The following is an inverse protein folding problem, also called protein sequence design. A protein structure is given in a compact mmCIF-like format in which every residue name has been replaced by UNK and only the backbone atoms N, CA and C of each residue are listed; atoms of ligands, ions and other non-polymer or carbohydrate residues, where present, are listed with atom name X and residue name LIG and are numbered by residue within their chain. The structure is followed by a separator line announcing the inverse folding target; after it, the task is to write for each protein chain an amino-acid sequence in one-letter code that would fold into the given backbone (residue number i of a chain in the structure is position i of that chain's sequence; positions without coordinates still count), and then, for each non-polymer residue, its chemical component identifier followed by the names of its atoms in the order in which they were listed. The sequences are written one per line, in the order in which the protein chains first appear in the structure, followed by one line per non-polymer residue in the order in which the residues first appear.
data_IF_514513945347
#
_entry.id   IF_514513945347
#
_cell.length_a   1.000
_cell.length_b   1.000
_cell.length_c   1.000
_cell.angle_alpha   90.00
_cell.angle_beta   90.00
_cell.angle_gamma   90.00
#
_symmetry.space_group_name_H-M   'P 1'
#
loop_
_entity.id
_entity.type
_entity.pdbx_description
1 polymer ?
#
# COMPACT_ATOMS: atom_id res chain seq x y z
N UNK A 1 -19.07 -4.92 10.15
CA UNK A 1 -19.99 -4.50 9.17
C UNK A 1 -21.40 -4.51 9.91
N UNK A 2 -22.81 -3.42 9.77
CA UNK A 2 -24.29 -3.64 10.84
C UNK A 2 -24.75 -4.34 9.21
N UNK A 3 -25.39 -6.07 9.34
CA UNK A 3 -25.76 -6.57 8.40
C UNK A 3 -27.72 -6.35 8.24
N UNK A 4 -27.82 -6.17 8.86
CA UNK A 4 -29.49 -5.17 9.18
C UNK A 4 -29.79 -4.51 8.20
N UNK A 5 -28.47 -2.86 8.75
CA UNK A 5 -28.50 -2.28 8.30
C UNK A 5 -28.38 -1.84 7.03
N UNK A 6 -27.87 -2.87 6.18
CA UNK A 6 -27.53 -2.76 4.83
C UNK A 6 -28.15 -3.87 3.86
N UNK A 7 -28.85 -4.68 4.74
CA UNK A 7 -30.22 -4.97 4.01
C UNK A 7 -31.41 -4.52 3.95
N UNK A 8 -31.55 -3.65 4.97
CA UNK A 8 -32.88 -2.35 5.27
C UNK A 8 -32.69 -1.20 3.56
N UNK A 9 -31.63 -1.53 2.97
CA UNK A 9 -31.10 -0.85 1.94
C UNK A 9 -31.97 -1.27 0.32
N UNK A 10 -32.36 -2.90 0.32
CA UNK A 10 -32.72 -3.29 -0.62
C UNK A 10 -31.53 -3.36 -1.56
N UNK A 11 -30.57 -3.54 -1.20
CA UNK A 11 -29.61 -3.76 -2.45
C UNK A 11 -29.23 -4.30 -3.62
N UNK A 12 -28.90 -4.00 -4.63
CA UNK A 12 -28.72 -4.77 -5.70
C UNK A 12 -27.41 -5.84 -5.45
N UNK A 13 -26.60 -5.20 -5.07
CA UNK A 13 -25.38 -5.52 -5.06
C UNK A 13 -24.71 -4.74 -3.86
N UNK A 14 -23.54 -5.38 -3.01
CA UNK A 14 -22.98 -5.25 -2.11
C UNK A 14 -21.14 -5.47 -2.79
N UNK A 15 -20.25 -4.20 -2.30
CA UNK A 15 -19.21 -4.47 -2.68
C UNK A 15 -18.53 -4.49 -1.03
N UNK A 16 -17.38 -5.04 -1.33
CA UNK A 16 -16.61 -5.95 -0.29
C UNK A 16 -15.53 -5.81 -0.20
N UNK A 17 -14.62 -5.37 0.84
CA UNK A 17 -13.13 -5.63 0.72
C UNK A 17 -12.50 -6.60 2.34
N UNK A 18 -12.33 -7.71 2.02
CA UNK A 18 -11.57 -9.16 2.60
C UNK A 18 -10.65 -8.00 4.40
N UNK A 19 -10.18 -7.24 3.92
CA UNK A 19 -9.30 -6.22 4.92
C UNK A 19 -10.39 -5.62 6.20
N UNK A 20 -11.59 -4.99 6.06
CA UNK A 20 -12.35 -4.54 6.40
C UNK A 20 -13.63 -5.42 6.54
N UNK A 21 -13.89 -6.22 6.08
CA UNK A 21 -15.09 -7.18 6.02
C UNK A 21 -14.68 -8.13 6.36
N UNK A 22 -15.49 -8.66 7.88
CA UNK A 22 -15.49 -10.05 7.73
C UNK A 22 -15.72 -11.24 7.29
N UNK A 23 -14.97 -12.61 7.01
CA UNK A 23 -15.81 -13.62 6.26
C UNK A 23 -17.28 -14.15 6.52
N UNK A 24 -17.57 -14.00 7.71
CA UNK A 24 -18.50 -14.47 8.27
C UNK A 24 -19.36 -13.21 8.18
N UNK A 25 -19.59 -11.96 8.06
CA UNK A 25 -20.17 -10.95 7.93
C UNK A 25 -20.54 -10.90 6.04
N UNK A 26 -20.00 -11.45 5.07
CA UNK A 26 -19.71 -11.71 3.34
C UNK A 26 -20.75 -12.70 3.81
N UNK A 27 -20.62 -13.98 4.28
CA UNK A 27 -21.37 -14.99 4.39
C UNK A 27 -22.83 -14.98 4.45
N UNK A 28 -22.88 -14.39 5.48
CA UNK A 28 -24.24 -13.59 6.20
C UNK A 28 -25.48 -12.89 4.87
N UNK A 29 -24.57 -12.15 4.28
CA UNK A 29 -25.09 -11.05 3.59
C UNK A 29 -25.19 -12.20 1.83
N UNK A 30 -24.59 -13.27 1.94
CA UNK A 30 -24.98 -14.23 0.56
C UNK A 30 -26.09 -14.80 0.96
N UNK A 31 -26.34 -15.09 2.30
CA UNK A 31 -27.73 -16.07 2.25
C UNK A 31 -28.75 -15.22 2.88
N UNK A 32 -28.41 -13.65 2.83
CA UNK A 32 -29.79 -12.71 2.76
C UNK A 32 -30.19 -12.53 1.25
N UNK A 33 -29.48 -13.37 0.05
CA UNK A 33 -29.45 -13.38 -1.17
C UNK A 33 -29.13 -12.38 -1.83
N UNK A 34 -27.78 -11.41 -1.09
CA UNK A 34 -27.42 -9.87 -1.99
C UNK A 34 -26.19 -10.31 -2.21
N UNK A 35 -26.17 -10.29 -3.69
CA UNK A 35 -24.72 -10.25 -4.42
C UNK A 35 -23.62 -9.53 -3.92
N UNK A 36 -22.31 -10.23 -3.53
CA UNK A 36 -21.57 -9.55 -2.86
C UNK A 36 -20.11 -9.67 -4.08
N UNK A 37 -19.93 -8.54 -4.37
CA UNK A 37 -18.64 -8.15 -5.31
C UNK A 37 -17.78 -8.19 -4.43
N UNK A 38 -16.38 -8.86 -4.23
CA UNK A 38 -15.23 -8.63 -3.43
C UNK A 38 -14.03 -8.21 -4.21
N UNK A 39 -13.08 -7.03 -3.70
CA UNK A 39 -12.38 -6.08 -4.35
C UNK A 39 -11.19 -6.16 -3.16
N UNK A 40 -10.05 -6.45 -4.04
CA UNK A 40 -9.31 -6.19 -3.01
C UNK A 40 -7.55 -6.70 -3.55
N UNK A 41 -7.22 -5.60 -4.76
CA UNK A 41 -5.81 -5.58 -5.43
C UNK A 41 -4.90 -4.88 -4.71
N UNK A 42 -4.33 -6.31 -4.99
CA UNK A 42 -2.40 -6.44 -4.35
C UNK A 42 -1.68 -5.68 -5.59
N UNK A 43 -2.11 -5.51 -6.84
CA UNK A 43 -1.30 -4.63 -8.07
C UNK A 43 -2.43 -4.05 -9.03
N UNK A 44 -1.24 -3.09 -9.65
CA UNK A 44 -2.30 -2.17 -10.64
C UNK A 44 -3.39 -2.69 -11.67
N UNK A 45 -2.32 -3.98 -12.30
CA UNK A 45 -3.16 -4.57 -13.28
C UNK A 45 -4.48 -5.29 -12.39
N UNK A 46 -4.49 -5.90 -10.85
CA UNK A 46 -5.98 -6.11 -10.43
C UNK A 46 -6.84 -5.18 -10.29
N UNK A 47 -6.34 -3.92 -10.06
CA UNK A 47 -7.06 -2.71 -9.80
C UNK A 47 -8.14 -2.30 -10.79
N UNK A 48 -7.01 -2.68 -12.42
CA UNK A 48 -7.71 -1.94 -13.73
C UNK A 48 -8.50 -3.26 -13.94
N UNK A 49 -8.23 -4.33 -13.30
CA UNK A 49 -9.54 -5.77 -13.35
C UNK A 49 -10.38 -5.47 -12.75
N UNK A 50 -10.44 -4.61 -11.27
CA UNK A 50 -11.61 -4.31 -10.41
C UNK A 50 -12.81 -3.21 -10.98
N UNK A 51 -11.93 -2.61 -11.84
CA UNK A 51 -12.37 -1.24 -12.39
C UNK A 51 -13.33 -1.66 -13.41
N UNK A 52 -12.66 -2.38 -14.61
CA UNK A 52 -13.49 -3.65 -15.80
C UNK A 52 -14.93 -4.20 -15.26
N UNK A 53 -14.78 -5.05 -14.45
CA UNK A 53 -15.84 -5.71 -13.76
C UNK A 53 -16.85 -4.62 -13.18
N UNK A 54 -16.64 -3.60 -12.64
CA UNK A 54 -17.39 -2.24 -11.81
C UNK A 54 -18.33 -2.15 -13.00
N UNK A 55 -17.66 -2.07 -14.43
CA UNK A 55 -17.96 -0.87 -15.54
C UNK A 55 -18.81 -2.49 -16.36
N UNK A 56 -18.37 -3.36 -16.66
CA UNK A 56 -20.00 -4.11 -17.16
C UNK A 56 -20.85 -4.41 -15.69
N UNK A 57 -20.84 -4.53 -14.66
CA UNK A 57 -21.24 -4.99 -14.22
C UNK A 57 -22.73 -3.59 -14.08
N UNK A 58 -22.18 -2.56 -13.93
CA UNK A 58 -23.42 -1.57 -14.04
C UNK A 58 -23.69 -1.26 -15.26
N UNK A 59 -22.72 -1.98 -16.63
CA UNK A 59 -23.31 -1.77 -17.76
C UNK A 59 -23.29 -0.34 -18.13
N UNK A 60 -22.17 0.11 -17.62
CA UNK A 60 -21.60 1.96 -18.20
C UNK A 60 -21.13 1.75 -19.25
N UNK A 61 -20.87 2.28 -20.22
CA UNK A 61 -20.36 2.74 -21.09
C UNK A 61 -19.44 3.71 -21.14
N UNK A 62 -19.70 4.81 -20.62
CA UNK A 62 -18.56 5.82 -20.13
C UNK A 62 -17.51 5.34 -18.93
N UNK A 63 -18.01 4.63 -18.24
CA UNK A 63 -17.02 3.95 -17.43
C UNK A 63 -16.17 3.12 -18.17
N UNK A 64 -16.53 1.91 -19.38
CA UNK A 64 -15.51 1.62 -19.70
C UNK A 64 -14.77 2.11 -20.94
N UNK A 65 -15.27 3.45 -21.38
CA UNK A 65 -14.71 4.42 -21.81
C UNK A 65 -13.50 4.74 -21.50
N UNK A 66 -13.73 5.21 -20.29
CA UNK A 66 -13.10 5.45 -18.79
C UNK A 66 -11.87 4.65 -18.58
N UNK A 67 -11.78 3.40 -18.35
CA UNK A 67 -11.30 2.68 -17.98
C UNK A 67 -9.98 2.16 -18.96
N UNK A 68 -10.50 1.62 -20.40
CA UNK A 68 -9.66 1.95 -21.44
C UNK A 68 -8.71 3.18 -21.56
N UNK A 69 -8.74 4.52 -20.94
CA UNK A 69 -7.92 5.22 -21.33
C UNK A 69 -6.64 5.55 -20.14
N UNK A 70 -7.45 4.53 -19.36
CA UNK A 70 -6.49 4.73 -17.82
C UNK A 70 -5.39 3.49 -18.13
N UNK A 71 -5.70 2.61 -18.72
CA UNK A 71 -5.48 1.24 -18.87
C UNK A 71 -4.42 1.04 -20.36
N UNK A 72 -4.69 1.97 -21.28
CA UNK A 72 -3.80 2.69 -21.97
C UNK A 72 -2.50 3.38 -21.44
N UNK A 73 -3.34 4.63 -20.73
CA UNK A 73 -2.13 5.20 -20.11
C UNK A 73 -1.01 4.35 -19.30
N UNK A 74 -1.42 3.58 -18.20
CA UNK A 74 -0.98 2.43 -17.51
C UNK A 74 0.34 2.01 -18.50
N UNK A 75 -0.35 1.23 -19.59
CA UNK A 75 0.56 0.73 -20.70
C UNK A 75 1.73 1.21 -21.18
N UNK A 76 1.24 2.59 -21.34
CA UNK A 76 2.19 3.23 -22.00
C UNK A 76 3.59 3.56 -21.38
N UNK A 77 2.82 4.02 -20.25
CA UNK A 77 4.03 4.34 -18.94
C UNK A 77 4.95 2.88 -18.46
N UNK A 78 4.27 1.88 -18.35
CA UNK A 78 5.38 0.60 -17.99
C UNK A 78 6.15 0.51 -19.13
N UNK A 79 5.45 0.94 -20.94
CA UNK A 79 6.58 0.42 -21.67
C UNK A 79 8.03 1.51 -21.67
N UNK A 80 7.61 2.69 -21.33
CA UNK A 80 8.71 3.79 -21.24
C UNK A 80 9.90 3.07 -20.06
N UNK A 81 9.57 2.66 -19.47
CA UNK A 81 10.27 2.70 -18.16
C UNK A 81 11.37 1.37 -17.97
N UNK A 82 11.28 0.25 -19.60
CA UNK A 82 11.82 -0.93 -19.15
C UNK A 82 13.44 -0.69 -18.89
N UNK A 83 14.36 0.45 -19.06
CA UNK A 83 15.60 0.71 -18.84
C UNK A 83 15.86 1.42 -17.68
N UNK A 84 15.31 1.90 -16.55
CA UNK A 84 15.53 2.59 -16.08
C UNK A 84 16.19 2.16 -14.05
N UNK A 85 17.47 2.34 -14.12
CA UNK A 85 17.75 1.96 -12.66
C UNK A 85 16.95 1.81 -11.00
N UNK A 86 16.86 0.76 -10.52
CA UNK A 86 15.81 0.64 -9.10
C UNK A 86 16.33 1.62 -8.05
N UNK A 87 15.56 2.53 -7.48
CA UNK A 87 16.58 2.59 -6.02
C UNK A 87 15.83 1.82 -4.89
N UNK A 88 16.76 1.95 -4.09
CA UNK A 88 16.03 1.06 -2.44
C UNK A 88 15.02 2.20 -1.62
N UNK A 89 13.73 1.71 -1.32
CA UNK A 89 12.90 2.62 -0.86
C UNK A 89 12.27 1.95 0.18
N UNK A 90 12.65 3.24 1.16
CA UNK A 90 11.66 2.92 2.54
C UNK A 90 10.43 3.60 2.32
N UNK A 91 9.64 3.13 3.13
CA UNK A 91 8.48 4.10 2.85
C UNK A 91 7.24 3.27 4.06
N UNK A 92 7.07 3.88 5.41
CA UNK A 92 6.67 3.87 6.48
C UNK A 92 5.13 4.31 6.51
N UNK A 93 4.31 3.01 6.73
CA UNK A 93 2.68 3.54 7.03
C UNK A 93 2.39 3.95 8.13
N UNK A 94 3.19 3.50 9.25
CA UNK A 94 3.35 3.92 10.38
C UNK A 94 4.29 3.78 11.50
N UNK A 95 4.31 4.76 12.52
CA UNK A 95 5.03 4.47 13.59
C UNK A 95 5.05 5.23 15.31
N UNK A 96 5.70 4.37 16.08
CA UNK A 96 5.04 4.62 17.26
C UNK A 96 6.93 3.76 18.14
N UNK A 97 6.38 4.29 19.45
CA UNK A 97 7.82 3.61 20.20
C UNK A 97 7.18 2.47 20.64
N UNK A 98 8.06 0.80 21.28
CA UNK A 98 7.69 0.37 22.14
C UNK A 98 8.39 0.45 23.35
N UNK A 99 7.71 -0.60 24.05
CA UNK A 99 8.05 -0.50 25.87
C UNK A 99 9.20 -0.42 26.19
N UNK A 100 10.20 -0.16 25.71
CA UNK A 100 11.82 0.33 26.04
C UNK A 100 12.45 1.48 25.32
N UNK A 101 10.92 2.74 24.58
CA UNK A 101 11.30 3.55 24.11
C UNK A 101 11.97 3.43 23.07
N UNK A 102 12.12 2.41 22.31
CA UNK A 102 12.75 2.65 21.21
C UNK A 102 11.93 2.81 20.40
N UNK A 103 12.49 3.36 18.96
CA UNK A 103 10.87 4.01 17.81
C UNK A 103 11.17 2.63 16.46
N UNK A 104 9.95 2.29 16.40
CA UNK A 104 9.73 1.18 15.35
C UNK A 104 8.72 1.81 14.40
N UNK A 105 8.34 1.07 12.97
CA UNK A 105 7.34 1.76 11.95
C UNK A 105 6.94 0.45 11.39
N UNK A 106 5.73 0.48 11.07
CA UNK A 106 5.29 -0.04 10.70
C UNK A 106 5.13 -0.07 9.15
N UNK A 107 5.79 -1.26 8.21
CA UNK A 107 5.78 -1.02 6.46
C UNK A 107 4.45 -1.84 6.04
N UNK A 108 4.67 -2.03 4.83
CA UNK A 108 4.16 -3.28 3.71
C UNK A 108 5.21 -3.96 2.63
N UNK A 109 4.53 -4.88 2.94
CA UNK A 109 5.84 -6.16 2.20
C UNK A 109 5.33 -5.95 0.59
N UNK A 110 5.72 -6.85 -0.36
CA UNK A 110 6.01 -6.95 -1.81
C UNK A 110 4.18 -7.11 -2.01
N UNK A 111 3.19 -8.18 -1.20
CA UNK A 111 2.22 -8.62 -1.82
C UNK A 111 0.83 -7.81 -1.16
N UNK A 112 1.32 -6.21 -1.52
CA UNK A 112 0.17 -5.30 -1.07
C UNK A 112 0.37 -3.92 -2.41
N UNK A 113 -1.09 -3.55 -2.57
CA UNK A 113 -1.03 -2.68 -3.75
C UNK A 113 0.18 -1.43 -3.62
N UNK A 114 0.38 -0.79 -2.43
CA UNK A 114 1.59 -0.23 -2.36
C UNK A 114 3.15 -0.92 -2.82
N UNK A 115 3.12 -1.78 -2.25
CA UNK A 115 4.33 -2.77 -2.53
C UNK A 115 4.52 -2.90 -4.16
N UNK A 116 3.46 -2.97 -5.07
CA UNK A 116 3.34 -2.77 -6.68
C UNK A 116 3.50 -1.66 -7.02
N UNK A 117 2.70 -0.83 -6.66
CA UNK A 117 3.50 0.90 -7.05
C UNK A 117 4.50 1.33 -6.96
N UNK A 118 5.43 1.03 -5.48
CA UNK A 118 6.38 1.62 -5.39
C UNK A 118 7.50 0.60 -6.46
N UNK A 119 7.35 -1.23 -7.07
CA UNK A 119 7.98 -1.66 -7.94
C UNK A 119 7.80 -1.07 -9.15
N UNK A 120 6.60 -0.36 -9.58
CA UNK A 120 5.99 -0.51 -10.87
C UNK A 120 6.83 1.07 -11.11
N UNK A 121 7.34 2.21 -10.12
CA UNK A 121 7.31 3.39 -10.41
C UNK A 121 9.02 2.98 -10.21
N UNK A 122 9.42 2.20 -10.45
CA UNK A 122 11.12 2.35 -9.73
C UNK A 122 11.78 1.83 -8.94
N UNK A 123 11.16 1.50 -8.18
CA UNK A 123 11.10 1.44 -6.57
C UNK A 123 11.66 0.02 -6.23
N UNK A 124 12.88 0.17 -4.95
CA UNK A 124 12.60 -1.41 -4.69
C UNK A 124 12.29 -1.57 -3.02
N UNK A 125 10.94 -2.11 -2.58
CA UNK A 125 10.74 -2.00 -1.34
C UNK A 125 11.59 -2.84 -0.91
N UNK A 126 12.67 -2.11 0.47
CA UNK A 126 13.98 -2.58 1.16
C UNK A 126 12.85 -3.76 2.59
N UNK A 127 11.84 -3.54 1.91
CA UNK A 127 11.07 -4.68 3.34
C UNK A 127 10.03 -5.69 2.52
N UNK A 128 10.36 -5.99 1.15
CA UNK A 128 9.41 -6.53 -0.17
C UNK A 128 9.15 -8.05 0.25
N UNK A 129 9.94 -8.89 1.24
CA UNK A 129 9.73 -10.02 1.43
C UNK A 129 9.66 -10.33 2.44
N UNK A 130 9.56 -8.96 3.53
CA UNK A 130 9.40 -9.11 5.26
C UNK A 130 7.71 -9.17 5.70
N UNK A 131 8.39 -10.56 6.37
CA UNK A 131 6.59 -10.80 6.70
C UNK A 131 6.27 -10.76 7.90
N UNK A 132 5.05 -9.96 8.13
CA UNK A 132 5.00 -9.84 9.95
C UNK A 132 4.77 -11.18 10.64
N UNK A 133 5.42 -11.27 12.08
CA UNK A 133 5.47 -12.13 12.91
C UNK A 133 4.55 -12.03 13.90
N UNK A 134 4.08 -13.22 14.94
CA UNK A 134 2.83 -13.12 15.73
C UNK A 134 3.68 -13.59 16.82
N UNK A 135 3.05 -13.27 18.25
CA UNK A 135 2.69 -11.86 18.51
C UNK A 135 3.55 -10.76 18.01
N UNK A 136 2.98 -9.49 17.72
CA UNK A 136 3.26 -8.57 16.80
C UNK A 136 4.43 -8.32 17.58
N UNK A 137 4.95 -8.37 19.05
CA UNK A 137 6.45 -7.58 18.92
C UNK A 137 7.34 -8.52 19.06
N UNK A 138 6.77 -9.95 18.19
CA UNK A 138 8.12 -10.70 17.81
C UNK A 138 8.67 -10.42 16.79
N UNK A 139 7.89 -9.17 15.85
CA UNK A 139 8.36 -8.08 14.52
C UNK A 139 10.09 -7.63 15.01
N UNK A 140 9.84 -6.94 16.38
CA UNK A 140 11.17 -6.10 16.91
C UNK A 140 11.93 -7.08 17.88
N UNK A 141 12.06 -8.33 17.89
CA UNK A 141 12.35 -9.66 18.71
C UNK A 141 12.07 -9.46 20.03
N UNK A 142 11.12 -9.12 20.55
CA UNK A 142 11.11 -8.87 21.51
C UNK A 142 10.15 -9.99 22.69
N UNK A 143 9.14 -10.92 21.94
CA UNK A 143 8.52 -12.51 22.12
C UNK A 143 9.24 -13.23 20.57
N UNK A 144 8.69 -14.56 21.35
CA UNK A 144 9.18 -15.59 20.43
C UNK A 144 7.74 -15.55 19.16
N UNK A 145 8.60 -15.72 17.61
CA UNK A 145 7.60 -16.00 16.33
C UNK A 145 6.46 -17.05 17.00
N UNK A 146 5.24 -17.33 16.36
CA UNK A 146 4.62 -18.33 16.45
C UNK A 146 3.99 -18.29 14.61
N UNK A 147 3.27 -19.49 14.87
CA UNK A 147 2.76 -19.37 13.54
C UNK A 147 1.86 -18.81 13.05
N UNK A 148 1.22 -17.43 12.13
CA UNK A 148 0.62 -16.68 11.98
C UNK A 148 -0.98 -17.44 11.52
N UNK A 149 -1.01 -18.79 10.90
CA UNK A 149 -2.02 -19.32 10.55
C UNK A 149 -2.67 -18.68 9.49
N UNK A 150 -4.52 -18.04 9.45
CA UNK A 150 -4.73 -17.53 8.84
C UNK A 150 -4.59 -15.36 8.66
N UNK A 151 -3.55 -15.09 9.80
CA UNK A 151 -3.42 -14.04 9.51
C UNK A 151 -2.65 -13.04 8.81
N UNK A 152 -3.18 -12.47 8.66
CA UNK A 152 -2.49 -11.14 7.65
C UNK A 152 -1.04 -10.90 8.09
N UNK A 153 0.33 -11.09 6.65
CA UNK A 153 1.63 -10.94 7.13
C UNK A 153 1.82 -9.79 6.61
N UNK A 154 1.23 -8.76 6.00
CA UNK A 154 1.86 -8.34 4.50
C UNK A 154 2.34 -6.72 5.54
N UNK A 155 1.93 -6.41 6.46
CA UNK A 155 2.39 -5.32 7.31
C UNK A 155 3.24 -5.44 8.43
N UNK A 156 4.72 -6.02 8.52
CA UNK A 156 5.32 -5.84 9.66
C UNK A 156 5.97 -4.91 10.31
N UNK A 157 6.18 -4.87 11.85
CA UNK A 157 7.01 -3.84 12.53
C UNK A 157 8.52 -4.06 12.01
N UNK A 158 8.82 -3.29 11.96
CA UNK A 158 10.94 -2.68 11.42
C UNK A 158 11.12 -1.81 12.67
N UNK A 159 12.42 -2.21 13.26
CA UNK A 159 13.59 -1.46 13.97
C UNK A 159 13.97 -0.73 13.02
N UNK A 160 14.58 0.75 13.89
CA UNK A 160 16.02 1.85 13.31
C UNK A 160 17.07 0.38 12.25
N UNK A 161 17.51 -0.13 12.90
CA UNK A 161 18.88 -1.04 12.92
C UNK A 161 18.59 -1.45 11.46
N UNK A 162 17.28 -2.74 11.34
CA UNK A 162 16.67 -2.72 9.85
C UNK A 162 16.65 -1.96 8.82
N UNK A 163 16.50 -0.83 8.83
CA UNK A 163 16.25 0.46 8.00
C UNK A 163 17.16 0.78 7.42
N UNK A 164 18.39 0.89 8.77
CA UNK A 164 19.68 0.88 8.25
C UNK A 164 20.03 0.09 7.53
N UNK A 165 20.46 -1.32 7.93
CA UNK A 165 20.73 -2.37 7.37
C UNK A 165 20.39 -2.30 5.89
N UNK A 166 19.36 -1.77 5.44
CA UNK A 166 18.43 -1.48 4.30
C UNK A 166 19.13 -0.78 2.94
N UNK A 167 20.05 0.29 3.69
CA UNK A 167 20.34 1.55 3.29
C UNK A 167 19.45 1.84 1.98
N UNK A 168 18.30 2.55 2.97
CA UNK A 168 17.17 3.30 1.60
C UNK A 168 17.82 4.37 0.92
N UNK A 169 17.93 4.49 -0.48
CA UNK A 169 18.46 5.56 -1.46
C UNK A 169 17.44 6.55 -1.19
N UNK A 170 16.19 6.59 -1.08
CA UNK A 170 14.69 7.46 -0.76
C UNK A 170 13.64 6.94 0.29
N UNK A 171 13.52 7.95 0.74
CA UNK A 171 12.38 7.86 2.21
C UNK A 171 11.26 8.36 1.59
N UNK A 172 10.41 7.71 1.70
CA UNK A 172 8.79 8.41 0.98
C UNK A 172 7.90 8.40 2.77
N UNK A 173 7.43 9.19 3.09
CA UNK A 173 7.04 9.97 4.16
C UNK A 173 5.32 10.17 3.63
N UNK A 174 4.53 9.18 3.44
CA UNK A 174 2.98 9.69 3.36
C UNK A 174 2.22 10.41 3.92
N UNK A 175 1.10 11.12 3.42
CA UNK A 175 0.05 12.00 4.20
C UNK A 175 -0.84 10.84 4.64
N UNK A 176 -0.47 9.53 4.40
CA UNK A 176 -1.92 8.30 5.37
C UNK A 176 -0.89 7.18 5.31
N UNK A 177 -1.48 6.12 5.78
CA UNK A 177 -2.71 6.55 6.96
C UNK A 177 -1.82 7.11 8.71
N UNK A 178 -0.59 7.19 8.16
CA UNK A 178 0.29 8.18 9.31
C UNK A 178 0.46 9.19 8.53
N UNK A 179 -0.22 10.34 9.18
CA UNK A 179 0.35 11.93 8.66
C UNK A 179 1.47 12.33 9.04
N UNK A 180 2.02 11.99 8.44
CA UNK A 180 3.90 12.82 8.31
C UNK A 180 3.53 13.92 7.67
N UNK A 181 4.53 14.83 8.36
CA UNK A 181 4.95 16.14 7.94
C UNK A 181 6.01 16.60 7.94
N UNK A 182 6.59 18.03 7.80
CA UNK A 182 7.59 18.73 8.23
C UNK A 182 8.51 18.26 8.76
N UNK A 183 7.96 18.11 9.95
CA UNK A 183 8.59 18.01 11.16
C UNK A 183 9.47 16.25 11.55
N UNK A 184 8.83 15.38 10.66
CA UNK A 184 9.33 14.37 10.23
C UNK A 184 10.65 14.23 9.52
N UNK A 185 10.79 14.88 8.36
CA UNK A 185 11.87 15.04 7.36
C UNK A 185 13.24 15.15 8.29
N UNK A 186 13.13 16.52 9.11
CA UNK A 186 14.29 16.81 10.05
C UNK A 186 15.04 15.44 11.12
N UNK A 187 13.15 14.79 11.71
CA UNK A 187 13.39 14.04 12.39
C UNK A 187 14.58 12.71 11.51
N UNK A 188 14.16 12.22 10.30
CA UNK A 188 14.49 11.64 9.80
C UNK A 188 15.62 11.02 9.10
N UNK A 189 16.23 12.67 8.88
CA UNK A 189 17.86 12.87 8.35
C UNK A 189 18.69 12.87 9.53
N UNK A 190 18.23 13.07 11.00
CA UNK A 190 19.17 12.78 11.88
C UNK A 190 19.36 11.04 11.91
N UNK A 191 18.27 10.52 12.06
CA UNK A 191 17.94 9.37 12.52
C UNK A 191 19.27 8.23 11.62
N UNK A 192 18.56 8.94 9.64
CA UNK A 192 19.18 8.19 8.70
C UNK A 192 20.42 8.74 7.96
N UNK A 193 20.93 9.49 8.98
CA UNK A 193 22.26 10.38 8.63
C UNK A 193 23.31 9.29 7.40
N UNK A 194 23.75 8.44 7.83
CA UNK A 194 24.91 7.46 7.75
C UNK A 194 24.15 6.57 6.39
N UNK A 195 22.52 6.74 5.99
CA UNK A 195 22.00 5.56 4.68
C UNK A 195 22.36 6.71 3.32
N UNK A 196 22.05 6.50 2.38
CA UNK A 196 22.15 6.67 0.96
C UNK A 196 20.83 8.25 1.24
N UNK A 197 20.08 7.79 1.72
CA UNK A 197 18.86 8.64 1.51
C UNK A 197 19.21 9.75 2.21
N UNK A 198 19.96 9.65 4.07
CA UNK A 198 20.14 10.98 4.19
C UNK A 198 21.13 11.79 3.86
N UNK A 199 22.32 10.80 3.58
CA UNK A 199 23.69 11.79 3.06
C UNK A 199 23.39 12.80 1.59
N UNK A 200 22.23 12.12 0.82
CA UNK A 200 21.77 13.10 -0.81
C UNK A 200 20.43 13.74 -0.14
N UNK A 201 20.35 13.46 1.30
CA UNK A 201 18.78 14.40 2.00
C UNK A 201 17.38 14.01 0.67
N UNK A 202 17.29 12.61 0.62
CA UNK A 202 16.80 12.21 0.06
C UNK A 202 15.37 11.38 0.72
N UNK A 203 14.49 12.37 1.43
CA UNK A 203 13.64 12.19 2.34
C UNK A 203 12.39 12.89 2.01
N UNK A 204 11.24 12.58 1.35
CA UNK A 204 10.10 13.07 0.93
C UNK A 204 8.87 13.01 1.41
N UNK A 205 8.32 14.26 1.08
CA UNK A 205 6.61 13.87 1.70
C UNK A 205 5.99 13.59 0.55
N UNK A 206 5.17 12.58 0.73
CA UNK A 206 4.30 12.42 -0.38
C UNK A 206 3.02 12.06 -0.42
N UNK A 207 2.15 12.76 -0.83
CA UNK A 207 0.34 12.00 -0.91
C UNK A 207 0.27 10.52 -0.50
N UNK A 208 0.00 10.15 0.68
CA UNK A 208 -0.41 8.61 0.14
C UNK A 208 -1.21 8.30 -0.59
N UNK A 209 -2.77 8.77 -0.73
CA UNK A 209 -3.10 8.38 -1.73
C UNK A 209 -2.56 7.87 -2.91
N UNK A 210 -1.67 8.57 -3.18
CA UNK A 210 -0.74 7.96 -4.73
C UNK A 210 0.07 6.76 -4.53
N UNK A 211 0.10 6.12 -3.15
CA UNK A 211 0.80 5.06 -2.92
C UNK A 211 -0.70 3.91 -2.84
N UNK A 212 -2.06 4.23 -1.79
CA UNK A 212 -2.31 3.37 -1.65
C UNK A 212 -4.22 3.12 -1.75
N UNK A 213 -4.38 4.28 -2.67
CA UNK A 213 -5.54 4.46 -3.21
C UNK A 213 -5.62 3.88 -4.97
N UNK A 214 -5.90 2.46 -4.50
CA UNK A 214 -6.67 1.72 -6.31
C UNK A 214 -7.51 2.10 -7.02
N UNK A 215 -7.35 1.95 -8.48
CA UNK A 215 -8.59 2.01 -8.86
C UNK A 215 -8.24 3.20 -10.35
N UNK A 216 -9.61 4.34 -9.93
CA UNK A 216 -9.38 5.31 -10.70
C UNK A 216 -8.12 6.20 -10.57
N UNK A 217 -7.73 6.22 -8.85
CA UNK A 217 -6.63 7.23 -8.85
C UNK A 217 -4.93 7.02 -9.09
N UNK A 218 -5.30 5.98 -10.04
CA UNK A 218 -4.01 5.74 -10.91
C UNK A 218 -3.40 6.67 -11.72
N UNK A 219 -4.84 7.35 -12.16
CA UNK A 219 -4.77 8.91 -13.00
C UNK A 219 -3.55 9.94 -12.99
N UNK A 220 -3.85 9.74 -11.28
CA UNK A 220 -2.71 11.03 -10.22
C UNK A 220 -1.72 10.11 -10.23
N UNK A 221 -1.61 9.06 -9.60
CA UNK A 221 -0.03 8.40 -9.46
C UNK A 221 0.84 8.11 -10.98
N UNK A 222 0.33 7.97 -11.88
CA UNK A 222 1.31 8.45 -13.37
C UNK A 222 1.49 9.32 -13.32
N UNK A 223 0.72 10.67 -13.18
CA UNK A 223 1.30 11.81 -13.14
C UNK A 223 1.84 12.24 -12.35
N UNK A 224 1.96 12.09 -11.24
CA UNK A 224 2.40 12.47 -9.72
C UNK A 224 3.71 12.01 -9.09
N UNK A 225 3.55 10.20 -9.55
CA UNK A 225 4.77 10.27 -8.69
C UNK A 225 5.99 9.64 -9.60
N UNK A 226 6.05 9.59 -10.40
CA UNK A 226 7.48 9.88 -11.55
C UNK A 226 8.16 10.73 -11.08
N UNK A 227 7.67 12.12 -10.04
CA UNK A 227 8.68 13.65 -10.26
C UNK A 227 9.33 12.84 -9.15
N UNK A 228 8.80 12.30 -7.84
CA UNK A 228 9.07 12.15 -6.70
C UNK A 228 10.25 11.13 -6.66
N UNK A 229 10.34 10.21 -7.94
CA UNK A 229 11.82 9.04 -8.00
C UNK A 229 12.60 9.33 -8.92
N UNK A 230 12.22 10.88 -9.53
CA UNK A 230 13.20 11.15 -10.80
C UNK A 230 14.27 12.47 -10.39
N UNK A 231 14.11 12.84 -9.16
CA UNK A 231 14.98 14.00 -8.40
C UNK A 231 16.45 13.60 -8.15
N UNK A 232 17.41 13.90 -9.04
CA UNK A 232 18.83 13.76 -8.66
C UNK A 232 18.92 14.52 -7.70
#
# INVERSE_FOLDING_TARGET
MNIEQVFSLHPDFVFGNPEENSQKDIEELQELGIPVVLQFPKTIEQALSDLWEIARLLKSQPAAARVDMLERSWEWFRASRVSEPKRRVFCPIWQSIDELAQPWWMVFNGDTYPGDVIRQFGGENIFETRQRLYPLEADLGLKKAEDPGLRDVRYPRVTLDEIVEGQPEIILLPSEPFAYSSGHISLFLKLFVDTPAGKSHRIRLVDGRLLTWHGTFLAHTLAELPEIFNIE
#
